data_IF_695890569189
#
_entry.id   IF_695890569189
#
_cell.length_a   1.000
_cell.length_b   1.000
_cell.length_c   1.000
_cell.angle_alpha   90.00
_cell.angle_beta   90.00
_cell.angle_gamma   90.00
#
_symmetry.space_group_name_H-M   'P 1'
#
loop_
_entity.id
_entity.type
_entity.pdbx_description
1 polymer ?
#
# COMPACT_ATOMS: atom_id res chain seq x y z
N UNK A 1 -13.64 -6.33 -16.17
CA UNK A 1 -12.69 -5.95 -15.93
C UNK A 1 -12.57 -5.37 -14.70
N UNK A 2 -11.06 -5.57 -13.66
CA UNK A 2 -11.11 -4.68 -12.71
C UNK A 2 -9.95 -4.17 -12.51
N UNK A 3 -9.02 -3.73 -12.94
CA UNK A 3 -7.90 -2.78 -13.39
C UNK A 3 -7.24 -1.31 -12.44
N UNK A 4 -6.88 -0.87 -11.41
CA UNK A 4 -6.85 0.22 -11.43
C UNK A 4 -5.01 0.62 -11.26
N UNK A 5 -4.83 1.82 -11.47
CA UNK A 5 -3.58 2.73 -11.20
C UNK A 5 -3.71 4.05 -10.13
N UNK A 6 -2.71 3.48 -9.26
CA UNK A 6 -2.88 4.82 -8.37
C UNK A 6 -1.43 5.64 -7.79
N UNK A 7 -1.46 7.12 -7.59
CA UNK A 7 -0.44 7.44 -7.45
C UNK A 7 -0.87 8.08 -5.95
N UNK A 8 -0.11 8.31 -4.86
CA UNK A 8 -0.26 8.42 -3.52
C UNK A 8 1.14 8.66 -2.72
N UNK A 9 1.00 9.42 -1.51
CA UNK A 9 1.75 9.21 -0.60
C UNK A 9 1.76 7.98 0.26
N UNK A 10 2.91 7.52 0.43
CA UNK A 10 2.77 6.04 1.23
C UNK A 10 2.97 6.43 3.23
N UNK A 11 1.84 6.71 3.58
CA UNK A 11 1.99 7.08 5.52
C UNK A 11 2.09 6.01 5.88
N UNK A 12 1.31 5.02 5.67
CA UNK A 12 2.21 3.90 6.97
C UNK A 12 2.34 2.38 5.77
N UNK A 13 3.26 1.85 6.07
CA UNK A 13 3.16 0.29 5.93
C UNK A 13 3.43 -1.19 7.19
N UNK A 14 3.06 -1.82 6.95
CA UNK A 14 3.17 -2.96 7.82
C UNK A 14 3.37 -4.11 6.83
N UNK A 15 4.50 -5.55 7.47
CA UNK A 15 4.25 -6.44 6.90
C UNK A 15 4.03 -7.44 8.21
N UNK A 16 3.18 -8.75 7.72
CA UNK A 16 2.79 -9.47 8.74
C UNK A 16 3.13 -10.93 7.86
N UNK A 17 2.57 -12.41 8.77
CA UNK A 17 2.40 -13.70 8.26
C UNK A 17 1.63 -14.41 8.31
N UNK A 18 0.83 -15.15 7.97
CA UNK A 18 -0.02 -15.77 8.32
C UNK A 18 0.55 -17.33 8.76
N UNK A 19 -0.16 -18.26 9.10
CA UNK A 19 0.20 -19.34 10.04
C UNK A 19 1.03 -20.27 9.36
N UNK A 20 0.84 -20.50 7.91
CA UNK A 20 1.32 -20.64 6.90
C UNK A 20 2.58 -19.81 5.75
N UNK A 21 3.37 -19.00 6.79
CA UNK A 21 4.31 -18.45 6.05
C UNK A 21 4.20 -17.18 5.08
N UNK A 22 2.90 -16.95 4.82
CA UNK A 22 2.34 -16.50 3.25
C UNK A 22 2.79 -14.88 3.95
N UNK A 23 3.36 -14.15 3.64
CA UNK A 23 3.34 -12.83 3.66
C UNK A 23 2.24 -11.84 3.28
N UNK A 24 1.56 -10.85 4.19
CA UNK A 24 0.73 -10.35 3.81
C UNK A 24 1.00 -8.56 4.30
N UNK A 25 1.35 -7.78 3.13
CA UNK A 25 1.96 -6.17 3.24
C UNK A 25 0.73 -5.25 3.08
N UNK A 26 0.55 -4.47 4.04
CA UNK A 26 0.07 -3.48 3.85
C UNK A 26 0.29 -2.30 3.88
N UNK A 27 -0.39 -1.32 3.09
CA UNK A 27 -0.01 -0.09 2.85
C UNK A 27 -1.55 1.24 3.09
N UNK A 28 -0.85 2.00 3.84
CA UNK A 28 -1.70 3.07 3.97
C UNK A 28 -1.52 4.44 2.90
N UNK A 29 -2.24 4.33 1.82
CA UNK A 29 -1.48 5.90 0.51
C UNK A 29 -2.49 7.04 1.01
N UNK A 30 -2.09 8.08 1.07
CA UNK A 30 -3.03 9.36 1.02
C UNK A 30 -2.92 9.42 -0.41
N UNK A 31 -4.25 9.50 -1.07
CA UNK A 31 -4.70 9.93 -2.39
C UNK A 31 -4.91 11.78 -2.22
N UNK A 32 -4.30 11.94 -3.46
CA UNK A 32 -4.59 13.67 -3.57
C UNK A 32 -5.66 13.70 -4.51
N UNK A 33 -7.00 14.22 -3.77
CA UNK A 33 -8.24 14.48 -4.45
C UNK A 33 -8.19 15.41 -5.84
N UNK A 34 -9.20 15.09 -6.44
CA UNK A 34 -9.59 15.73 -8.15
C UNK A 34 -9.39 17.23 -7.75
N UNK A 35 -10.10 17.41 -6.64
CA UNK A 35 -10.42 19.09 -6.66
C UNK A 35 -9.67 19.42 -5.41
N UNK A 36 -9.08 20.65 -5.29
CA UNK A 36 -9.01 21.58 -4.25
C UNK A 36 -9.43 21.43 -2.76
N UNK A 37 -11.09 21.57 -3.40
CA UNK A 37 -11.86 21.54 -1.76
C UNK A 37 -12.06 20.15 -1.21
N UNK A 38 -12.18 18.98 -2.22
CA UNK A 38 -12.21 17.92 -1.74
C UNK A 38 -11.30 17.62 -0.32
N UNK A 39 -11.41 16.84 0.48
CA UNK A 39 -10.67 15.87 1.82
C UNK A 39 -9.93 14.93 1.17
N UNK A 40 -8.82 15.03 1.23
CA UNK A 40 -7.67 13.95 0.68
C UNK A 40 -8.61 12.69 1.69
N UNK A 41 -8.24 11.34 0.53
CA UNK A 41 -8.03 10.00 1.50
C UNK A 41 -7.25 9.16 1.40
N UNK A 42 -7.63 8.12 2.24
CA UNK A 42 -6.81 7.44 2.69
C UNK A 42 -7.19 5.86 2.58
N UNK A 43 -6.33 5.34 1.32
CA UNK A 43 -6.66 4.41 0.74
C UNK A 43 -5.59 3.01 1.39
N UNK A 44 -6.43 1.71 1.57
CA UNK A 44 -5.43 0.86 2.01
C UNK A 44 -5.39 -0.29 0.89
N UNK A 45 -4.14 -0.29 0.62
CA UNK A 45 -3.73 -1.42 0.09
C UNK A 45 -2.92 -2.51 0.67
N UNK A 46 -3.58 -3.88 -0.24
CA UNK A 46 -3.28 -5.14 0.47
C UNK A 46 -2.54 -6.22 -0.26
N UNK A 47 -1.41 -6.16 -0.18
CA UNK A 47 -0.45 -7.21 -1.20
C UNK A 47 -0.23 -8.29 -0.45
N UNK A 48 0.05 -9.85 -0.87
CA UNK A 48 -0.30 -11.12 -0.49
C UNK A 48 1.08 -12.05 -1.00
N UNK A 49 1.58 -12.57 -0.49
CA UNK A 49 2.86 -13.44 -0.51
C UNK A 49 4.29 -12.56 -1.20
N UNK A 50 5.02 -12.86 -2.03
CA UNK A 50 6.20 -12.56 -1.94
C UNK A 50 6.11 -11.48 -2.95
N UNK A 51 5.39 -11.05 -3.54
CA UNK A 51 5.24 -9.42 -4.19
C UNK A 51 4.75 -8.57 -2.90
N UNK A 52 4.11 -8.83 -2.13
CA UNK A 52 3.83 -7.86 -0.59
C UNK A 52 5.20 -7.89 0.16
N UNK A 53 5.89 -8.80 0.08
CA UNK A 53 7.74 -8.99 1.02
C UNK A 53 8.34 -8.27 -0.57
N UNK A 54 8.31 -8.23 -1.03
CA UNK A 54 8.97 -7.50 -2.34
C UNK A 54 8.80 -5.68 -2.23
N UNK A 55 7.32 -5.36 -2.33
CA UNK A 55 6.92 -4.25 -2.29
C UNK A 55 7.05 -3.70 -0.33
N UNK A 56 7.29 -4.03 0.05
CA UNK A 56 7.30 -4.15 1.17
C UNK A 56 8.70 -3.64 1.80
N UNK A 57 9.56 -4.43 1.04
CA UNK A 57 11.07 -3.92 1.50
C UNK A 57 11.58 -3.32 0.55
N UNK A 58 11.07 -3.26 -0.62
CA UNK A 58 12.01 -2.04 -1.52
C UNK A 58 11.04 -0.46 -1.25
N UNK A 59 10.15 -0.53 -0.54
CA UNK A 59 9.45 0.73 0.13
C UNK A 59 10.37 1.27 1.63
N UNK A 60 11.26 0.19 1.75
CA UNK A 60 11.85 -0.16 3.07
C UNK A 60 13.59 1.33 3.12
N UNK A 61 13.96 1.41 1.58
CA UNK A 61 15.19 1.75 1.75
C UNK A 61 15.22 3.00 0.87
N UNK A 62 13.87 3.63 1.11
CA UNK A 62 13.50 5.42 0.46
C UNK A 62 13.35 5.95 2.15
N UNK A 63 14.14 5.67 3.31
CA UNK A 63 13.97 6.18 4.30
C UNK A 63 15.63 6.73 5.05
#
# INVERSE_FOLDING_TARGET
MNHFAIQGILLERSLRYTQERRAIAEFVVEINPLREEDPKENLKAIYWGENGEKAHNALHTLG
#
